data_IF_867602988221
#
_entry.id   IF_867602988221
#
_cell.length_a   1.000
_cell.length_b   1.000
_cell.length_c   1.000
_cell.angle_alpha   90.00
_cell.angle_beta   90.00
_cell.angle_gamma   90.00
#
_symmetry.space_group_name_H-M   'P 1'
#
loop_
_entity.id
_entity.type
_entity.pdbx_description
1 polymer ?
#
# COMPACT_ATOMS: atom_id res chain seq x y z
N UNK A 1 -4.14 -18.82 1.06
CA UNK A 1 -4.37 -18.39 0.09
C UNK A 1 -3.64 -19.29 -1.04
N UNK A 2 -4.06 -19.67 -1.61
CA UNK A 2 -3.50 -20.16 -1.90
C UNK A 2 -3.85 -20.75 -3.53
N UNK A 3 -4.73 -20.73 -3.81
CA UNK A 3 -4.95 -20.89 -4.97
C UNK A 3 -5.69 -20.04 -6.14
N UNK A 4 -5.06 -20.03 -6.71
CA UNK A 4 -5.30 -18.95 -7.72
C UNK A 4 -6.90 -19.32 -7.96
N UNK A 5 -7.62 -18.72 -8.19
CA UNK A 5 -9.31 -19.37 -8.53
C UNK A 5 -9.72 -18.16 -10.05
N UNK A 6 -9.28 -18.98 -10.72
CA UNK A 6 -9.80 -17.87 -11.91
C UNK A 6 -11.62 -18.05 -12.23
N UNK A 7 -11.80 -19.02 -12.06
CA UNK A 7 -13.23 -18.81 -12.14
C UNK A 7 -14.27 -17.90 -10.89
N UNK A 8 -13.58 -17.65 -9.85
CA UNK A 8 -14.33 -17.05 -8.39
C UNK A 8 -13.52 -15.58 -8.80
N UNK A 9 -12.15 -15.74 -9.31
CA UNK A 9 -11.74 -13.83 -8.84
C UNK A 9 -10.95 -12.79 -10.18
N UNK A 10 -10.96 -14.04 -11.09
CA UNK A 10 -11.14 -13.67 -12.85
C UNK A 10 -9.27 -13.59 -12.64
N UNK A 11 -8.89 -13.07 -13.71
CA UNK A 11 -7.60 -13.41 -14.44
C UNK A 11 -6.31 -13.04 -13.59
N UNK A 12 -5.29 -13.98 -13.72
CA UNK A 12 -3.53 -13.62 -12.81
C UNK A 12 -3.26 -11.69 -13.13
N UNK A 13 -3.49 -11.33 -13.55
CA UNK A 13 -3.36 -9.90 -13.98
C UNK A 13 -4.64 -8.99 -13.33
N UNK A 14 -5.09 -9.43 -12.91
CA UNK A 14 -6.21 -8.32 -12.01
C UNK A 14 -5.82 -8.58 -10.38
N UNK A 15 -6.63 -8.01 -9.63
CA UNK A 15 -5.98 -8.24 -7.98
C UNK A 15 -7.30 -8.96 -7.86
N UNK A 16 -6.88 -9.93 -6.77
CA UNK A 16 -6.70 -10.78 -6.16
C UNK A 16 -7.51 -10.44 -4.51
N UNK A 17 -8.61 -10.89 -4.06
CA UNK A 17 -8.79 -10.34 -2.55
C UNK A 17 -9.21 -11.69 -1.55
N UNK A 18 -9.09 -11.38 -0.50
CA UNK A 18 -9.08 -12.31 0.24
C UNK A 18 -10.48 -12.34 1.56
N UNK A 19 -11.51 -13.43 1.43
CA UNK A 19 -12.58 -13.06 2.30
C UNK A 19 -12.41 -13.73 3.44
N UNK A 20 -13.08 -13.31 4.71
CA UNK A 20 -12.45 -13.63 6.15
C UNK A 20 -14.03 -14.32 6.53
N UNK A 21 -14.62 -14.70 5.79
CA UNK A 21 -16.01 -15.22 6.30
C UNK A 21 -16.80 -14.54 6.27
N UNK A 22 -16.99 -13.13 6.34
CA UNK A 22 -17.73 -12.05 6.07
C UNK A 22 -18.14 -11.50 5.07
N UNK A 23 -17.72 -12.36 4.02
CA UNK A 23 -18.05 -11.87 2.81
C UNK A 23 -17.62 -10.14 2.13
N UNK A 24 -16.44 -10.07 2.99
CA UNK A 24 -15.70 -8.43 2.88
C UNK A 24 -14.60 -8.78 2.40
N UNK A 25 -14.05 -8.37 1.11
CA UNK A 25 -12.48 -8.62 0.88
C UNK A 25 -11.29 -7.73 1.91
N UNK A 26 -10.83 -8.71 2.39
CA UNK A 26 -9.43 -7.70 2.99
C UNK A 26 -8.22 -7.12 1.82
N UNK A 27 -8.56 -5.77 2.06
CA UNK A 27 -7.68 -4.97 0.67
C UNK A 27 -5.95 -5.19 1.24
N UNK A 28 -5.21 -4.81 2.26
CA UNK A 28 -4.13 -5.21 2.92
C UNK A 28 -3.36 -5.90 1.84
N UNK A 29 -3.38 -7.07 1.61
CA UNK A 29 -2.55 -7.99 0.82
C UNK A 29 -1.77 -7.05 -0.62
N UNK A 30 -2.48 -6.62 -1.11
CA UNK A 30 -2.10 -5.69 -2.30
C UNK A 30 -1.10 -4.90 -2.13
N UNK A 31 -0.84 -3.97 -0.90
CA UNK A 31 0.20 -3.13 -0.82
C UNK A 31 1.42 -3.94 -0.54
N UNK A 32 1.18 -5.15 0.31
CA UNK A 32 2.07 -6.21 1.02
C UNK A 32 2.58 -6.66 -0.07
N UNK A 33 1.58 -7.18 -0.99
CA UNK A 33 2.64 -8.22 -2.01
C UNK A 33 3.42 -7.44 -3.19
N UNK A 34 2.58 -5.73 -2.92
CA UNK A 34 3.70 -5.03 -3.74
C UNK A 34 4.76 -4.87 -3.26
N UNK A 35 4.95 -4.16 -1.79
CA UNK A 35 6.44 -4.08 -0.89
C UNK A 35 7.38 -5.19 -0.91
N UNK A 36 6.81 -6.17 -0.56
CA UNK A 36 7.55 -7.72 -0.77
C UNK A 36 8.42 -7.76 -1.91
N UNK A 37 7.62 -7.99 -2.90
CA UNK A 37 8.08 -7.92 -4.30
C UNK A 37 9.29 -6.66 -4.58
N UNK A 38 9.04 -5.64 -4.74
CA UNK A 38 10.04 -4.25 -4.20
C UNK A 38 11.08 -4.30 -3.68
N UNK A 39 11.17 -5.02 -2.42
CA UNK A 39 12.27 -5.54 -1.71
C UNK A 39 12.72 -6.22 -1.73
N UNK A 40 12.17 -7.42 -2.34
CA UNK A 40 12.87 -8.83 -3.22
C UNK A 40 13.69 -8.37 -4.24
N UNK A 41 13.35 -7.29 -4.96
CA UNK A 41 13.75 -6.59 -5.87
C UNK A 41 15.49 -5.67 -5.36
N UNK A 42 15.09 -5.07 -4.94
CA UNK A 42 16.07 -4.35 -4.13
C UNK A 42 17.03 -5.45 -3.25
N UNK A 43 16.56 -6.27 -2.55
CA UNK A 43 17.71 -7.15 -1.79
C UNK A 43 18.73 -7.99 -2.80
N UNK A 44 18.40 -8.37 -4.35
CA UNK A 44 18.88 -9.24 -5.53
C UNK A 44 19.89 -8.10 -5.56
N UNK A 45 19.41 -6.57 -5.98
CA UNK A 45 20.51 -5.63 -6.49
C UNK A 45 21.96 -5.80 -5.72
N UNK A 46 21.08 -5.36 -4.47
CA UNK A 46 22.23 -5.14 -3.15
C UNK A 46 22.97 -6.41 -3.44
N UNK A 47 23.09 -7.43 -3.46
CA UNK A 47 23.76 -9.00 -3.87
C UNK A 47 24.42 -8.86 -5.14
N UNK A 48 24.32 -8.61 -5.36
CA UNK A 48 24.89 -8.16 -7.04
C UNK A 48 23.92 -10.14 -7.55
N UNK A 49 23.01 -9.78 -7.60
CA UNK A 49 21.81 -11.25 -8.13
C UNK A 49 21.53 -10.87 -9.06
N UNK A 50 20.96 -11.32 -10.46
CA UNK A 50 20.02 -11.31 -11.23
C UNK A 50 18.98 -11.22 -11.13
N UNK A 51 17.82 -10.04 -11.18
CA UNK A 51 16.61 -10.05 -10.58
C UNK A 51 15.81 -10.17 -12.43
N UNK A 52 14.82 -11.29 -12.01
CA UNK A 52 14.04 -12.03 -12.70
C UNK A 52 13.18 -10.66 -13.32
N UNK A 53 13.08 -10.81 -14.71
CA UNK A 53 12.30 -10.21 -15.72
C UNK A 53 10.64 -9.95 -14.86
N UNK A 54 10.30 -10.93 -14.95
CA UNK A 54 8.80 -11.24 -14.07
C UNK A 54 8.63 -10.40 -12.65
N UNK A 55 9.82 -10.18 -12.18
CA UNK A 55 9.66 -9.34 -10.73
C UNK A 55 9.68 -7.75 -11.10
N UNK A 56 10.67 -7.46 -11.89
CA UNK A 56 10.96 -6.25 -12.30
C UNK A 56 9.42 -5.79 -13.06
N UNK A 57 9.14 -6.90 -13.81
CA UNK A 57 8.08 -6.12 -14.33
C UNK A 57 6.46 -6.16 -13.93
N UNK A 58 6.28 -6.88 -12.85
CA UNK A 58 5.55 -6.90 -11.80
C UNK A 58 5.37 -5.42 -10.89
N UNK A 59 6.45 -5.39 -10.62
CA UNK A 59 6.45 -3.79 -9.44
C UNK A 59 6.52 -3.03 -10.65
N UNK A 60 6.99 -2.69 -11.39
CA UNK A 60 7.19 -1.79 -12.93
C UNK A 60 5.74 -1.22 -12.97
N UNK A 61 4.75 -2.23 -13.43
CA UNK A 61 3.61 -2.08 -13.39
C UNK A 61 2.67 -1.71 -12.68
N UNK A 62 2.78 -2.10 -11.59
CA UNK A 62 1.77 -2.01 -10.33
C UNK A 62 2.29 -0.54 -9.96
N UNK A 63 3.51 0.00 -9.87
CA UNK A 63 4.58 1.44 -10.02
C UNK A 63 3.32 2.51 -11.00
N UNK A 64 3.54 2.23 -12.08
CA UNK A 64 2.65 3.25 -13.11
C UNK A 64 0.86 2.94 -12.87
N UNK A 65 0.21 2.04 -12.45
CA UNK A 65 -0.91 1.98 -12.20
C UNK A 65 -1.41 2.40 -10.89
N UNK A 66 -0.47 2.43 -9.62
CA UNK A 66 -0.64 3.26 -8.36
C UNK A 66 -0.32 4.79 -8.96
N UNK A 67 0.72 5.14 -9.86
CA UNK A 67 0.80 6.54 -9.97
C UNK A 67 -0.58 6.99 -11.22
N UNK A 68 -1.11 5.95 -11.58
CA UNK A 68 -2.41 6.54 -12.75
C UNK A 68 -3.57 6.33 -11.45
N UNK A 69 -3.75 5.77 -10.48
CA UNK A 69 -4.55 5.84 -9.95
C UNK A 69 -4.22 7.04 -8.62
N UNK A 70 -3.45 7.07 -8.14
CA UNK A 70 -2.92 8.11 -7.39
C UNK A 70 -3.71 9.98 -7.84
N UNK A 71 -3.62 10.30 -8.93
CA UNK A 71 -3.64 11.10 -10.14
C UNK A 71 -5.42 10.95 -10.66
N UNK A 72 -6.34 10.03 -10.10
CA UNK A 72 -7.51 10.14 -10.76
C UNK A 72 -8.32 10.29 -8.98
N UNK A 73 -7.77 9.97 -8.02
CA UNK A 73 -8.29 10.50 -6.60
C UNK A 73 -8.30 11.19 -5.86
N UNK A 74 -7.50 12.29 -6.56
CA UNK A 74 -7.22 13.39 -6.31
C UNK A 74 -6.00 13.50 -4.82
N UNK A 75 -5.18 12.41 -5.33
CA UNK A 75 -3.46 12.49 -4.37
C UNK A 75 -4.06 11.52 -3.47
N UNK A 76 -4.55 10.61 -3.41
CA UNK A 76 -4.74 9.36 -2.57
C UNK A 76 -4.18 8.23 -3.01
N UNK A 77 -3.86 7.28 -2.30
CA UNK A 77 -3.44 6.33 -2.13
C UNK A 77 -4.98 4.77 -2.15
N UNK A 78 -4.73 3.62 -3.14
CA UNK A 78 -5.86 2.75 -2.71
C UNK A 78 -6.04 2.08 -1.62
N UNK A 79 -7.25 1.89 -0.92
CA UNK A 79 -7.26 1.63 0.12
C UNK A 79 -8.39 0.48 -0.03
N UNK A 80 -8.93 0.55 -0.69
CA UNK A 80 -10.27 -0.43 -0.84
C UNK A 80 -10.16 -1.11 -2.16
N UNK A 81 -10.00 -2.72 -2.11
CA UNK A 81 -9.72 -3.69 -3.08
C UNK A 81 -11.16 -4.40 -3.37
N UNK A 82 -12.29 -4.14 -3.72
CA UNK A 82 -13.04 -4.96 -3.33
C UNK A 82 -13.51 -5.95 -4.88
N UNK A 83 -13.95 -6.98 -4.70
CA UNK A 83 -14.80 -7.89 -5.24
C UNK A 83 -14.86 -7.84 -6.97
N UNK A 84 -14.03 -8.43 -7.90
CA UNK A 84 -14.37 -7.70 -9.18
C UNK A 84 -15.52 -8.24 -9.70
N UNK A 85 -16.42 -7.53 -10.38
CA UNK A 85 -15.77 -6.23 -11.42
C UNK A 85 -15.76 -5.42 -10.71
N UNK A 86 -15.68 -4.79 -9.46
CA UNK A 86 -15.54 -3.48 -8.43
C UNK A 86 -14.10 -2.84 -8.65
N UNK A 87 -14.06 -1.45 -9.25
CA UNK A 87 -12.08 -1.41 -9.22
C UNK A 87 -11.90 -1.05 -8.22
N UNK A 88 -10.50 -0.77 -7.79
CA UNK A 88 -10.48 -0.18 -6.89
C UNK A 88 -10.66 1.25 -6.44
N UNK A 89 -10.74 1.40 -4.25
CA UNK A 89 -11.36 2.48 -4.61
C UNK A 89 -10.34 3.53 -3.47
N UNK A 90 -10.37 4.58 -3.30
CA UNK A 90 -10.34 5.32 -1.73
C UNK A 90 -11.44 5.87 -0.99
N UNK A 91 -11.49 5.15 0.17
CA UNK A 91 -12.05 5.31 1.06
C UNK A 91 -11.68 6.27 2.01
N UNK A 92 -12.75 7.25 2.28
CA UNK A 92 -11.54 8.48 3.07
C UNK A 92 -12.26 7.91 4.61
N UNK A 93 -11.26 8.52 6.06
CA UNK A 93 -11.66 8.21 7.19
C UNK A 93 -11.12 6.52 7.11
N UNK A 94 -11.20 5.61 6.69
CA UNK A 94 -10.91 4.42 7.12
C UNK A 94 -9.35 3.94 7.63
N UNK A 95 -9.53 2.82 8.48
CA UNK A 95 -8.15 2.26 8.82
C UNK A 95 -7.16 1.81 8.16
N UNK A 96 -6.78 2.64 7.71
CA UNK A 96 -5.94 2.30 6.47
C UNK A 96 -4.54 2.54 5.75
N UNK A 97 -4.22 3.54 6.91
CA UNK A 97 -3.15 4.39 7.01
C UNK A 97 -1.83 3.28 7.23
N UNK A 98 -1.85 2.32 7.53
CA UNK A 98 -0.92 0.77 7.05
C UNK A 98 -0.49 0.73 5.67
N UNK A 99 -1.78 0.58 5.22
CA UNK A 99 -1.80 0.42 3.42
C UNK A 99 -0.73 1.51 3.03
N UNK A 100 -1.45 3.09 2.95
CA UNK A 100 -0.43 3.80 2.63
C UNK A 100 1.40 3.97 3.24
N UNK A 101 1.73 3.30 4.11
CA UNK A 101 3.19 2.82 4.36
C UNK A 101 3.55 1.85 3.63
N UNK A 102 2.94 1.12 3.52
CA UNK A 102 3.18 -0.08 2.38
C UNK A 102 3.34 0.10 0.86
N UNK A 103 2.67 1.12 0.72
CA UNK A 103 2.69 1.48 -1.06
C UNK A 103 3.86 2.58 -0.86
N UNK A 104 4.03 3.55 0.19
CA UNK A 104 5.28 4.22 0.24
C UNK A 104 7.28 3.28 0.40
N UNK A 105 6.97 2.47 1.21
CA UNK A 105 8.01 1.53 1.45
C UNK A 105 7.97 0.57 -0.37
N UNK A 106 7.13 0.20 -0.58
CA UNK A 106 7.36 -0.32 -2.24
C UNK A 106 7.95 0.40 -2.75
N UNK A 107 7.46 1.63 -3.10
CA UNK A 107 7.53 2.42 -4.01
C UNK A 107 9.21 2.77 -3.77
N UNK A 108 9.64 2.93 -2.36
CA UNK A 108 11.07 3.20 -2.35
C UNK A 108 11.98 2.35 -1.99
N UNK A 109 11.27 1.17 -2.53
CA UNK A 109 12.69 -0.19 -2.63
C UNK A 109 12.54 0.08 -3.98
N UNK A 110 11.93 0.33 -4.72
CA UNK A 110 11.63 0.07 -6.32
C UNK A 110 12.42 0.88 -6.64
N UNK A 111 12.56 2.34 -6.37
CA UNK A 111 13.58 3.62 -6.31
C UNK A 111 14.85 3.37 -5.90
N UNK A 112 14.92 2.47 -5.20
CA UNK A 112 16.53 2.11 -4.52
C UNK A 112 17.05 0.86 -5.46
N UNK A 113 15.83 -0.02 -5.74
CA UNK A 113 16.64 -0.91 -7.18
C UNK A 113 16.44 -0.53 -8.31
N UNK A 114 16.31 0.72 -8.18
CA UNK A 114 16.80 1.42 -9.87
C UNK A 114 15.65 0.83 -10.90
N UNK A 115 14.37 1.01 -10.45
CA UNK A 115 13.40 1.26 -11.41
C UNK A 115 12.69 2.21 -12.29
N UNK A 116 12.61 2.09 -13.15
CA UNK A 116 12.01 3.95 -14.10
C UNK A 116 11.14 3.76 -14.18
N UNK A 117 10.33 3.05 -13.69
CA UNK A 117 8.79 3.10 -14.04
C UNK A 117 8.42 4.62 -13.62
N UNK A 118 7.46 4.82 -14.95
CA UNK A 118 7.05 6.09 -15.04
C UNK A 118 5.66 6.65 -13.75
N UNK A 119 6.40 7.48 -13.13
CA UNK A 119 5.48 8.22 -12.11
C UNK A 119 5.35 7.60 -10.28
N UNK A 120 7.12 6.82 -10.31
CA UNK A 120 7.77 6.27 -9.38
C UNK A 120 7.84 7.60 -8.11
N UNK A 121 8.29 8.34 -8.85
CA UNK A 121 8.49 9.30 -7.80
C UNK A 121 7.05 9.77 -7.04
N UNK A 122 6.00 10.47 -7.70
CA UNK A 122 5.00 10.50 -8.05
C UNK A 122 3.87 10.02 -6.74
N UNK A 123 4.63 8.57 -7.04
CA UNK A 123 3.61 7.86 -5.86
C UNK A 123 3.94 7.90 -4.47
N UNK A 124 5.26 7.79 -4.49
CA UNK A 124 6.73 8.26 -3.34
C UNK A 124 5.53 9.39 -2.88
N UNK A 125 5.66 10.51 -3.13
CA UNK A 125 5.09 11.81 -2.63
C UNK A 125 4.14 11.76 -2.13
N UNK A 126 2.91 11.38 -2.94
CA UNK A 126 1.75 10.95 -3.08
C UNK A 126 1.18 10.25 -1.36
N UNK A 127 1.70 9.00 -1.06
CA UNK A 127 2.25 8.46 -0.11
C UNK A 127 2.64 9.11 1.23
N UNK A 128 3.89 9.64 1.24
CA UNK A 128 4.18 10.12 1.90
C UNK A 128 3.43 11.87 2.64
N UNK A 129 2.55 12.34 1.45
CA UNK A 129 2.07 13.06 1.81
C UNK A 129 0.43 12.92 2.32
N UNK A 130 -0.12 11.76 2.21
CA UNK A 130 -1.11 11.18 2.64
C UNK A 130 -0.73 10.83 4.32
N UNK A 131 0.41 10.08 4.30
CA UNK A 131 0.65 9.85 5.42
C UNK A 131 0.58 10.70 6.56
N UNK A 132 1.23 12.01 5.83
CA UNK A 132 1.25 13.12 6.59
C UNK A 132 0.09 13.95 6.96
N UNK A 133 -0.88 13.84 6.21
CA UNK A 133 -1.54 14.42 6.24
C UNK A 133 -3.30 14.31 7.19
N UNK A 134 -3.14 12.64 6.51
CA UNK A 134 -4.17 11.82 7.28
C UNK A 134 -3.95 11.06 8.46
N UNK A 135 -2.76 11.12 8.64
CA UNK A 135 -2.14 9.42 9.49
C UNK A 135 -1.16 10.00 10.99
N UNK A 136 -0.82 10.90 10.81
CA UNK A 136 0.00 11.50 11.45
C UNK A 136 -0.74 11.85 12.89
N UNK A 137 -0.20 11.25 14.13
CA UNK A 137 -0.84 11.70 15.14
C UNK A 137 -0.80 12.97 15.98
N UNK A 138 -1.50 13.80 15.76
CA UNK A 138 -1.38 15.50 15.93
C UNK A 138 -2.09 15.75 17.05
N UNK A 139 -1.75 17.11 17.90
CA UNK A 139 -2.47 17.38 19.02
C UNK A 139 -3.13 16.95 19.96
N UNK A 140 -2.58 15.71 20.43
CA UNK A 140 -2.58 15.28 21.90
C UNK A 140 -1.62 15.32 22.43
N UNK A 141 -1.89 16.38 23.24
CA UNK A 141 -0.78 16.66 24.23
C UNK A 141 -0.55 15.64 25.49
N UNK A 142 0.45 14.97 25.52
CA UNK A 142 0.47 13.79 26.55
C UNK A 142 0.40 12.58 26.44
N UNK A 143 -0.40 12.55 24.78
CA UNK A 143 -0.25 11.01 24.59
C UNK A 143 1.32 10.91 23.63
N UNK A 144 1.63 9.39 24.27
CA UNK A 144 3.00 8.56 23.65
C UNK A 144 2.73 8.62 22.68
N UNK A 145 1.66 8.44 21.45
CA UNK A 145 1.73 8.54 20.29
C UNK A 145 1.88 9.82 19.63
N UNK A 146 2.38 11.13 20.05
CA UNK A 146 2.40 12.36 19.55
C UNK A 146 3.14 12.37 18.65
N UNK A 147 3.21 13.03 17.37
CA UNK A 147 4.14 13.06 16.08
C UNK A 147 4.40 11.55 15.82
N UNK A 148 3.43 10.57 16.30
CA UNK A 148 3.93 8.95 15.51
C UNK A 148 2.77 9.12 14.25
N UNK A 149 2.82 7.99 13.66
CA UNK A 149 1.78 7.92 12.70
C UNK A 149 0.82 6.34 13.11
N UNK A 150 -0.14 6.46 12.69
CA UNK A 150 -1.50 5.59 13.50
C UNK A 150 -2.10 5.06 11.58
N UNK A 151 -2.56 3.93 12.03
CA UNK A 151 -3.00 3.28 10.55
C UNK A 151 -4.62 3.82 10.82
N UNK A 152 -5.17 4.15 11.98
CA UNK A 152 -6.56 5.29 12.08
C UNK A 152 -6.27 6.64 12.24
N UNK A 153 -6.96 7.12 11.17
CA UNK A 153 -6.56 8.35 10.92
C UNK A 153 -7.70 9.10 12.46
N UNK A 154 -8.67 8.70 12.99
CA UNK A 154 -9.30 9.08 14.09
C UNK A 154 -8.54 9.40 15.65
N UNK A 155 -7.47 8.57 15.68
CA UNK A 155 -6.65 8.37 16.37
C UNK A 155 -5.79 10.22 16.94
N UNK A 156 -5.71 10.89 15.93
CA UNK A 156 -5.85 12.42 16.09
C UNK A 156 -7.00 13.14 16.98
N UNK A 157 -7.83 12.74 16.46
CA UNK A 157 -9.20 13.41 17.24
C UNK A 157 -9.19 12.51 18.62
N UNK A 158 -8.62 11.57 19.25
CA UNK A 158 -8.43 11.13 20.07
C UNK A 158 -9.38 10.27 21.04
N UNK A 159 -9.95 9.31 19.58
CA UNK A 159 -11.58 8.88 20.03
C UNK A 159 -10.38 6.94 19.05
N UNK A 160 -9.40 7.07 18.24
CA UNK A 160 -8.66 6.41 17.09
C UNK A 160 -8.73 5.08 18.19
N UNK A 161 -7.65 4.32 17.51
CA UNK A 161 -7.23 2.94 17.99
C UNK A 161 -5.68 2.85 17.58
N UNK A 162 -5.03 2.90 18.54
CA UNK A 162 -3.57 2.64 18.38
C UNK A 162 -3.20 1.42 18.06
N UNK A 163 -2.71 0.56 17.01
CA UNK A 163 -2.72 -0.86 16.61
C UNK A 163 -1.60 -1.30 16.48
N UNK A 164 -0.12 -1.68 17.22
CA UNK A 164 1.09 -1.86 17.42
C UNK A 164 1.25 -2.76 15.78
N UNK A 165 0.67 -3.49 15.56
CA UNK A 165 0.75 -4.75 14.31
C UNK A 165 1.04 -3.38 13.01
N UNK A 166 -0.20 -3.02 12.87
CA UNK A 166 -0.60 -2.13 11.50
C UNK A 166 0.48 -0.74 11.79
N UNK A 167 0.63 -0.28 12.91
CA UNK A 167 1.82 0.91 13.27
C UNK A 167 3.03 0.51 12.65
N UNK A 168 3.66 -0.63 12.70
CA UNK A 168 4.63 -1.08 12.54
C UNK A 168 5.28 -1.14 10.86
N UNK A 169 3.97 -1.23 9.78
CA UNK A 169 3.84 -1.38 8.82
C UNK A 169 4.19 0.01 8.05
N UNK A 170 3.88 1.08 8.64
CA UNK A 170 4.21 2.42 8.30
C UNK A 170 5.45 2.53 8.04
N UNK A 171 5.95 2.42 9.31
CA UNK A 171 8.01 2.59 9.02
C UNK A 171 8.37 1.32 8.23
#
# INVERSE_FOLDING_TARGET
WNRWDTHKYGPPDTWTTFHWGDGKPWSGYQPRAYMAAARAWYELVMRGKPVPEQLRLYVDRWTEWLAGFCRRSGGHTPNDFPVAPKPPEWVPDDFTGHMCGLWLAGASYASLAGSTAVGLDYVRETAMAELVTEFQVTDIPGHPMNGCWSPDPDLSGGNGMAFGFYTGEIF
#
